data_IF_834344021211
#
_entry.id   IF_834344021211
#
_cell.length_a   1.000
_cell.length_b   1.000
_cell.length_c   1.000
_cell.angle_alpha   90.00
_cell.angle_beta   90.00
_cell.angle_gamma   90.00
#
_symmetry.space_group_name_H-M   'P 1'
#
loop_
_entity.id
_entity.type
_entity.pdbx_description
1 polymer ?
#
# COMPACT_ATOMS: atom_id res chain seq x y z
N UNK A 1 11.75 0.44 -19.11
CA UNK A 1 12.47 1.68 -19.78
C UNK A 1 11.15 2.91 -19.65
N UNK A 2 9.74 2.17 -19.67
CA UNK A 2 8.93 2.83 -20.06
C UNK A 2 8.30 4.11 -18.96
N UNK A 3 8.67 2.86 -17.42
CA UNK A 3 7.98 3.68 -16.07
C UNK A 3 9.11 4.53 -15.27
N UNK A 4 9.84 4.77 -15.96
CA UNK A 4 11.30 5.70 -15.44
C UNK A 4 10.58 6.99 -15.94
N UNK A 5 10.58 7.17 -17.02
CA UNK A 5 10.03 8.42 -17.70
C UNK A 5 8.59 8.67 -17.08
N UNK A 6 7.62 7.70 -16.73
CA UNK A 6 6.54 7.86 -16.13
C UNK A 6 6.75 8.56 -14.67
N UNK A 7 7.43 7.78 -13.79
CA UNK A 7 7.27 8.85 -12.65
C UNK A 7 8.15 9.73 -12.51
N UNK A 8 9.27 9.77 -13.04
CA UNK A 8 10.06 11.27 -13.11
C UNK A 8 9.22 12.86 -13.74
N UNK A 9 8.39 12.49 -14.72
CA UNK A 9 7.46 13.20 -15.04
C UNK A 9 6.40 13.76 -14.02
N UNK A 10 6.46 12.25 -13.43
CA UNK A 10 5.17 12.78 -12.16
C UNK A 10 5.32 13.60 -11.16
N UNK A 11 6.72 13.18 -10.61
CA UNK A 11 7.57 13.76 -9.65
C UNK A 11 7.27 15.52 -9.78
N UNK A 12 7.99 16.02 -11.02
CA UNK A 12 8.38 17.27 -11.66
C UNK A 12 7.27 17.82 -11.37
N UNK A 13 5.97 16.75 -12.01
CA UNK A 13 4.36 17.67 -12.25
C UNK A 13 3.88 17.76 -10.40
N UNK A 14 4.38 17.17 -9.92
CA UNK A 14 4.17 16.84 -8.47
C UNK A 14 4.98 18.35 -7.29
N UNK A 15 6.20 18.44 -7.76
CA UNK A 15 6.88 19.65 -7.35
C UNK A 15 6.37 21.44 -7.65
N UNK A 16 5.80 20.93 -8.77
CA UNK A 16 5.11 22.37 -9.22
C UNK A 16 3.53 22.26 -9.11
N UNK A 17 2.99 21.44 -8.28
CA UNK A 17 1.48 21.70 -7.61
C UNK A 17 0.27 21.25 -8.45
N UNK A 18 0.99 20.20 -9.45
CA UNK A 18 -0.23 19.26 -10.67
C UNK A 18 0.51 17.98 -9.55
N UNK A 19 -1.37 17.92 -9.22
CA UNK A 19 -1.49 15.89 -8.87
C UNK A 19 -1.94 15.05 -9.92
N UNK A 20 -1.09 14.08 -9.80
CA UNK A 20 -1.13 13.25 -10.95
C UNK A 20 -2.59 12.34 -11.73
N UNK A 21 -3.80 12.80 -10.93
CA UNK A 21 -4.63 12.79 -11.55
C UNK A 21 -5.05 13.93 -12.70
N UNK A 22 -4.78 15.19 -12.38
CA UNK A 22 -4.61 16.32 -13.16
C UNK A 22 -3.91 16.56 -13.90
N UNK A 23 -2.49 15.78 -14.02
CA UNK A 23 -1.43 15.26 -14.92
C UNK A 23 -2.07 14.21 -16.11
N UNK A 24 -2.65 13.33 -15.50
CA UNK A 24 -3.45 12.10 -16.08
C UNK A 24 -4.41 12.58 -17.30
N UNK A 25 -5.27 13.03 -16.49
CA UNK A 25 -6.63 13.86 -17.42
C UNK A 25 -6.28 15.08 -18.80
N UNK A 26 -5.04 16.10 -17.85
CA UNK A 26 -4.28 17.09 -19.06
C UNK A 26 -3.74 15.98 -20.37
N UNK A 27 -3.20 14.55 -19.85
CA UNK A 27 -2.96 13.53 -21.24
C UNK A 27 -4.04 13.23 -22.38
N UNK A 28 -4.66 12.98 -21.16
CA UNK A 28 -6.06 12.49 -21.91
C UNK A 28 -7.10 13.78 -22.95
N UNK A 29 -6.38 15.18 -22.65
CA UNK A 29 -7.34 15.70 -23.28
C UNK A 29 -6.13 15.83 -24.40
N UNK A 30 -5.04 15.99 -24.17
CA UNK A 30 -3.63 16.37 -25.14
C UNK A 30 -4.35 14.97 -26.52
N UNK A 31 -4.55 13.58 -25.99
CA UNK A 31 -4.46 13.10 -26.87
C UNK A 31 -6.09 12.45 -27.57
N UNK A 32 -7.16 13.49 -27.42
CA UNK A 32 -8.46 13.60 -27.51
C UNK A 32 -8.08 14.93 -29.13
N UNK A 33 -7.45 15.53 -28.15
CA UNK A 33 -7.50 17.09 -28.77
C UNK A 33 -6.32 16.97 -30.09
N UNK A 34 -5.56 16.15 -30.03
CA UNK A 34 -4.60 15.76 -31.49
C UNK A 34 -5.22 14.43 -32.72
N UNK A 35 -6.46 14.17 -32.19
CA UNK A 35 -7.13 13.16 -32.87
C UNK A 35 -6.63 11.64 -32.58
N UNK A 36 -5.84 11.45 -31.83
CA UNK A 36 -5.28 9.83 -31.21
C UNK A 36 -5.96 9.18 -31.50
N UNK A 37 -6.67 9.20 -30.17
CA UNK A 37 -7.76 8.74 -30.23
C UNK A 37 -9.38 9.19 -29.84
N UNK A 38 -10.22 9.16 -30.40
CA UNK A 38 -11.36 9.50 -30.32
C UNK A 38 -12.16 8.79 -28.72
N UNK A 39 -13.68 9.63 -28.27
CA UNK A 39 -14.17 9.09 -27.25
C UNK A 39 -14.96 8.23 -27.03
N UNK A 40 -15.35 7.36 -28.62
CA UNK A 40 -15.38 6.10 -28.49
C UNK A 40 -14.62 5.01 -28.39
N UNK A 41 -13.54 5.50 -28.33
CA UNK A 41 -12.11 4.77 -28.12
C UNK A 41 -12.23 4.59 -26.14
N UNK A 42 -12.36 5.34 -25.78
CA UNK A 42 -12.54 5.91 -24.31
C UNK A 42 -13.44 5.75 -23.98
N UNK A 43 -14.75 4.97 -24.41
CA UNK A 43 -15.52 4.16 -23.62
C UNK A 43 -15.66 3.53 -23.80
N UNK A 44 -14.79 2.71 -24.57
CA UNK A 44 -14.73 1.21 -24.86
C UNK A 44 -13.44 0.50 -24.60
N UNK A 45 -12.55 1.42 -23.69
CA UNK A 45 -11.38 1.09 -22.53
C UNK A 45 -11.87 0.03 -21.48
N UNK A 46 -12.66 -1.08 -22.19
CA UNK A 46 -13.49 -2.05 -20.51
C UNK A 46 -12.82 -2.27 -19.58
N UNK A 47 -11.58 -2.53 -19.83
CA UNK A 47 -10.16 -2.93 -18.61
C UNK A 47 -10.32 -1.34 -17.45
N UNK A 48 -10.38 -0.61 -18.00
CA UNK A 48 -9.98 0.87 -17.20
C UNK A 48 -11.58 1.00 -16.65
N UNK A 49 -12.57 0.95 -17.27
CA UNK A 49 -13.82 0.74 -16.32
C UNK A 49 -14.18 -0.30 -15.47
N UNK A 50 -13.75 -1.21 -15.81
CA UNK A 50 -14.07 -2.47 -14.51
C UNK A 50 -13.01 -2.06 -13.52
N UNK A 51 -11.45 -1.55 -13.49
CA UNK A 51 -10.58 -1.16 -12.88
C UNK A 51 -11.19 -0.47 -12.04
N UNK A 52 -11.39 1.06 -12.51
CA UNK A 52 -11.81 2.08 -11.72
C UNK A 52 -13.35 1.64 -10.86
N UNK A 53 -14.09 0.73 -11.31
CA UNK A 53 -15.58 0.62 -10.52
C UNK A 53 -15.37 -0.21 -9.77
N UNK A 54 -14.44 -1.71 -9.41
CA UNK A 54 -14.31 -2.25 -8.46
C UNK A 54 -13.25 -1.85 -7.67
N UNK A 55 -12.40 -0.95 -7.90
CA UNK A 55 -11.59 -0.14 -6.65
C UNK A 55 -11.98 0.89 -6.05
N UNK A 56 -13.10 1.54 -6.51
CA UNK A 56 -13.40 2.42 -6.28
C UNK A 56 -14.78 2.12 -5.09
N UNK A 57 -15.65 1.24 -5.38
CA UNK A 57 -16.26 0.11 -4.30
C UNK A 57 -15.55 -0.16 -3.00
N UNK A 58 -14.57 -0.77 -3.45
CA UNK A 58 -13.33 -1.31 -2.00
C UNK A 58 -13.09 -0.26 -1.16
N UNK A 59 -12.03 0.95 -2.02
CA UNK A 59 -11.35 1.77 -1.00
C UNK A 59 -12.40 2.59 -0.13
N UNK A 60 -13.75 2.94 -1.07
CA UNK A 60 -14.50 3.63 -0.19
C UNK A 60 -15.35 2.94 0.65
N UNK A 61 -15.48 1.26 0.81
CA UNK A 61 -15.81 0.80 1.63
C UNK A 61 -14.71 0.67 3.17
N UNK A 62 -13.91 0.62 2.69
CA UNK A 62 -12.68 0.52 3.62
C UNK A 62 -12.66 1.94 3.94
N UNK A 63 -12.64 2.96 3.48
CA UNK A 63 -12.40 4.50 4.37
C UNK A 63 -13.97 4.25 5.33
N UNK A 64 -14.89 4.12 4.82
CA UNK A 64 -16.54 3.61 5.88
C UNK A 64 -16.44 3.05 6.94
N UNK A 65 -15.27 1.62 6.65
CA UNK A 65 -14.78 1.34 8.26
C UNK A 65 -13.79 1.63 9.33
N UNK A 66 -13.33 2.42 8.55
CA UNK A 66 -11.92 3.75 9.38
C UNK A 66 -13.04 4.61 9.80
N UNK A 67 -13.98 5.36 9.63
CA UNK A 67 -14.79 6.76 9.41
C UNK A 67 -15.65 6.21 10.61
N UNK A 68 -16.43 5.06 10.65
CA UNK A 68 -17.11 4.46 11.74
C UNK A 68 -16.55 3.97 13.14
N UNK A 69 -15.23 3.71 13.10
CA UNK A 69 -14.31 3.58 14.06
C UNK A 69 -13.85 2.32 14.64
N UNK A 70 -14.16 1.80 13.53
CA UNK A 70 -14.50 0.03 13.48
C UNK A 70 -12.65 -0.33 13.45
N UNK A 71 -11.91 0.20 12.94
CA UNK A 71 -10.54 -0.14 12.63
C UNK A 71 -9.62 0.24 13.88
N UNK A 72 -9.97 1.56 14.82
CA UNK A 72 -9.58 1.71 15.83
C UNK A 72 -9.84 1.05 17.44
N UNK A 73 -11.50 0.73 16.93
CA UNK A 73 -11.79 -0.31 18.04
C UNK A 73 -11.12 -1.69 18.13
N UNK A 74 -10.45 -2.09 16.69
CA UNK A 74 -9.87 -3.42 16.77
C UNK A 74 -8.84 -3.21 17.13
N UNK A 75 -8.28 -2.67 16.45
CA UNK A 75 -6.80 -2.27 17.17
C UNK A 75 -6.35 -1.89 18.41
N UNK A 76 -7.23 -1.44 19.06
CA UNK A 76 -7.50 -1.12 20.72
C UNK A 76 -7.58 -2.57 21.34
N UNK A 77 -8.37 -3.67 21.21
CA UNK A 77 -8.52 -5.11 21.33
C UNK A 77 -7.07 -5.97 20.63
N UNK A 78 -6.74 -5.82 20.23
CA UNK A 78 -5.29 -6.37 19.76
C UNK A 78 -4.15 -5.43 20.47
N UNK A 79 -3.76 -3.98 20.94
CA UNK A 79 -2.96 -4.16 21.72
C UNK A 79 -3.08 -4.32 23.23
N UNK A 80 -4.31 -4.96 24.15
CA UNK A 80 -4.32 -4.82 25.05
C UNK A 80 -4.38 -6.86 25.01
N UNK A 81 -4.55 -7.58 24.06
CA UNK A 81 -4.43 -9.21 24.44
C UNK A 81 -2.59 -8.91 23.60
N UNK A 82 -1.90 -7.76 22.97
CA UNK A 82 -0.53 -7.78 22.83
C UNK A 82 0.26 -7.56 24.54
N UNK A 83 -0.24 -6.58 25.32
CA UNK A 83 0.28 -6.33 26.49
C UNK A 83 0.20 -7.12 27.68
N UNK A 84 -0.52 -8.32 27.38
CA UNK A 84 -0.94 -9.56 28.34
C UNK A 84 0.41 -10.81 28.15
N UNK A 85 0.57 -10.24 26.73
CA UNK A 85 1.91 -11.66 26.81
C UNK A 85 2.81 -11.41 27.32
N UNK A 86 3.03 -10.14 28.17
CA UNK A 86 4.46 -9.36 28.04
C UNK A 86 5.82 -9.56 27.32
N UNK A 87 5.66 -9.56 26.06
CA UNK A 87 6.36 -9.33 25.08
C UNK A 87 7.66 -8.93 25.16
N UNK A 88 8.75 -8.76 25.17
CA UNK A 88 10.17 -7.78 24.86
C UNK A 88 9.46 -7.07 23.70
N UNK A 89 10.41 -5.84 23.61
CA UNK A 89 9.89 -4.70 22.31
C UNK A 89 9.75 -5.25 21.22
N UNK A 90 11.25 -6.21 21.18
CA UNK A 90 11.58 -6.66 19.31
C UNK A 90 10.70 -7.65 19.17
N UNK A 91 9.93 -8.73 20.02
CA UNK A 91 9.31 -9.35 19.88
C UNK A 91 8.01 -8.72 19.21
N UNK A 92 7.32 -7.74 20.22
CA UNK A 92 5.90 -7.06 19.90
C UNK A 92 6.10 -6.46 18.60
N UNK A 93 7.27 -5.82 18.42
CA UNK A 93 7.67 -5.09 16.82
C UNK A 93 7.58 -6.23 15.82
N UNK A 94 8.05 -7.44 15.82
CA UNK A 94 8.05 -9.04 14.83
C UNK A 94 6.47 -8.72 14.71
N UNK A 95 5.85 -8.64 15.71
CA UNK A 95 4.63 -9.21 15.63
C UNK A 95 3.42 -8.53 14.90
N UNK A 96 3.82 -7.31 15.43
CA UNK A 96 2.97 -5.97 14.61
C UNK A 96 3.45 -5.63 13.29
N UNK A 97 4.62 -5.48 12.95
CA UNK A 97 4.93 -5.52 11.67
C UNK A 97 4.10 -6.50 10.81
N UNK A 98 4.32 -7.81 11.11
CA UNK A 98 3.68 -9.16 10.24
C UNK A 98 2.44 -9.30 10.23
N UNK A 99 1.74 -8.47 11.55
CA UNK A 99 0.37 -8.33 11.09
C UNK A 99 -0.03 -7.10 10.67
N UNK A 100 0.70 -5.89 10.42
CA UNK A 100 0.02 -5.11 9.42
C UNK A 100 0.30 -5.41 8.22
N UNK A 101 1.67 -6.06 8.00
CA UNK A 101 1.47 -6.32 6.18
C UNK A 101 0.84 -7.53 6.02
N UNK A 102 0.39 -8.49 6.71
CA UNK A 102 -1.03 -9.55 6.51
C UNK A 102 -2.08 -9.15 6.47
N UNK A 103 -2.88 -8.50 7.07
CA UNK A 103 -3.88 -7.42 7.31
C UNK A 103 -4.28 -6.54 5.68
N UNK A 104 -2.91 -6.26 5.59
CA UNK A 104 -3.27 -5.99 3.92
C UNK A 104 -3.89 -6.83 2.87
N UNK A 105 -3.92 -7.61 2.89
CA UNK A 105 -4.82 -8.89 2.22
C UNK A 105 -6.02 -8.52 2.18
N UNK A 106 -6.88 -7.60 3.61
CA UNK A 106 -8.47 -7.66 3.65
C UNK A 106 -8.57 -5.47 3.01
N UNK A 107 -7.23 -5.40 2.32
CA UNK A 107 -7.46 -4.21 2.26
C UNK A 107 -7.04 -4.12 0.15
N UNK A 108 -7.97 -3.27 -0.11
CA UNK A 108 -8.02 -3.16 -2.05
C UNK A 108 -6.70 -1.60 -1.96
N UNK A 109 -5.89 -1.20 -1.36
CA UNK A 109 -5.38 -0.16 -1.00
C UNK A 109 -4.18 0.45 -0.53
N UNK A 110 -3.19 0.61 -0.60
CA UNK A 110 -1.97 0.81 0.03
C UNK A 110 -2.36 2.60 1.16
N UNK A 111 -2.87 3.30 0.29
CA UNK A 111 -3.25 4.54 0.72
C UNK A 111 -4.73 4.18 1.95
N UNK A 112 -5.73 3.66 1.63
CA UNK A 112 -6.83 3.25 2.82
C UNK A 112 -6.11 2.35 3.40
N UNK A 113 -5.46 1.32 3.22
CA UNK A 113 -4.57 0.67 4.71
C UNK A 113 -3.84 1.85 5.49
N UNK A 114 -2.87 2.97 5.38
CA UNK A 114 -2.33 3.76 5.74
C UNK A 114 -3.21 4.66 6.43
N UNK A 115 -4.66 5.05 5.94
CA UNK A 115 -5.01 5.59 6.47
C UNK A 115 -5.80 4.95 7.77
N UNK A 116 -6.39 3.69 7.50
CA UNK A 116 -7.05 3.24 8.35
C UNK A 116 -6.24 2.42 9.59
N UNK A 117 -5.26 2.41 9.22
CA UNK A 117 -4.35 1.52 10.54
C UNK A 117 -3.05 1.90 11.13
N UNK A 118 -1.94 2.89 9.91
CA UNK A 118 -1.07 3.06 10.24
C UNK A 118 -0.84 4.25 11.92
N UNK A 119 -1.80 4.91 12.38
CA UNK A 119 -1.85 5.59 13.79
C UNK A 119 -2.00 5.02 14.84
N UNK A 120 -3.23 3.90 14.51
CA UNK A 120 -3.07 2.83 15.81
C UNK A 120 -2.23 1.81 16.09
N UNK A 121 -1.34 1.18 14.77
CA UNK A 121 -0.09 0.43 14.77
C UNK A 121 1.12 1.36 15.11
N UNK A 122 1.46 2.51 14.70
CA UNK A 122 2.09 3.66 15.49
C UNK A 122 1.81 3.32 17.47
N UNK A 123 0.44 3.92 17.77
CA UNK A 123 0.48 3.92 18.59
C UNK A 123 0.51 2.75 19.44
N UNK A 124 0.26 1.04 19.22
CA UNK A 124 0.52 -0.38 19.85
C UNK A 124 2.02 -0.33 19.47
N UNK A 125 2.93 -0.10 18.68
CA UNK A 125 4.40 0.00 19.04
C UNK A 125 5.18 1.27 20.04
N UNK A 126 4.62 2.09 20.10
CA UNK A 126 4.99 3.03 21.40
C UNK A 126 4.52 2.48 23.01
N UNK A 127 3.19 1.96 22.47
CA UNK A 127 3.24 0.91 23.81
C UNK A 127 3.64 0.18 24.09
N UNK A 128 3.97 -0.78 23.49
CA UNK A 128 5.09 -1.51 23.24
C UNK A 128 6.49 -1.40 23.59
N UNK A 129 6.87 -0.41 24.12
CA UNK A 129 8.18 0.31 24.42
C UNK A 129 9.06 0.20 23.06
N UNK A 130 8.95 0.22 21.57
CA UNK A 130 9.29 0.15 20.27
C UNK A 130 9.82 2.16 20.20
N UNK A 131 11.44 2.34 19.71
CA UNK A 131 11.55 3.39 19.30
C UNK A 131 10.92 4.24 18.43
N UNK A 132 10.69 5.62 18.52
CA UNK A 132 9.27 6.16 17.78
C UNK A 132 9.61 6.09 16.37
N UNK A 133 11.16 6.79 16.12
CA UNK A 133 11.54 6.64 15.00
C UNK A 133 11.69 5.21 14.37
N UNK A 134 11.66 4.49 14.78
CA UNK A 134 11.78 2.72 14.12
C UNK A 134 11.15 2.46 13.97
N UNK A 135 9.39 3.09 14.73
CA UNK A 135 8.40 2.62 14.24
C UNK A 135 7.73 3.12 12.98
N UNK A 136 7.60 4.30 13.18
CA UNK A 136 7.47 5.26 11.86
C UNK A 136 7.85 5.01 10.61
N UNK A 137 8.95 4.51 10.60
CA UNK A 137 10.08 4.43 9.31
C UNK A 137 9.43 2.82 9.17
N UNK A 138 9.68 1.73 9.98
CA UNK A 138 9.26 0.32 9.86
C UNK A 138 7.70 0.37 9.16
N UNK A 139 7.07 1.29 9.68
CA UNK A 139 5.39 1.04 8.83
C UNK A 139 5.66 1.60 7.58
N UNK A 140 6.00 3.12 7.76
CA UNK A 140 5.90 3.84 6.37
C UNK A 140 6.74 2.55 4.72
N UNK A 141 8.40 1.68 5.34
CA UNK A 141 8.68 0.89 4.40
C UNK A 141 7.58 -0.59 4.24
N UNK A 142 7.06 -1.09 5.45
CA UNK A 142 6.18 -2.03 5.47
C UNK A 142 4.81 -1.64 4.62
N UNK A 143 4.04 -0.63 4.51
CA UNK A 143 3.38 0.14 3.59
C UNK A 143 3.65 0.01 2.32
N UNK A 144 4.85 -0.05 1.65
CA UNK A 144 5.22 -0.06 0.42
C UNK A 144 5.18 -1.58 -0.33
N UNK A 145 5.86 -2.60 0.73
CA UNK A 145 6.27 -3.57 0.66
C UNK A 145 5.49 -4.94 0.04
N UNK A 146 3.89 -4.26 0.89
CA UNK A 146 2.65 -5.04 0.85
C UNK A 146 1.99 -4.86 -0.57
N UNK A 147 2.84 -3.73 -1.19
CA UNK A 147 1.86 -3.41 -2.93
C UNK A 147 1.63 -4.20 -3.70
N UNK A 148 2.62 -5.65 -3.77
CA UNK A 148 1.92 -6.70 -4.78
C UNK A 148 1.56 -7.86 -3.75
N UNK A 149 1.12 -7.75 -2.82
CA UNK A 149 0.94 -9.34 -2.30
C UNK A 149 -0.69 -9.71 -3.08
N UNK A 150 -1.36 -9.14 -3.56
CA UNK A 150 -2.90 -9.32 -4.28
C UNK A 150 -2.97 -8.61 -5.22
N UNK A 151 -3.77 -8.83 -6.77
CA UNK A 151 -4.52 -7.75 -7.82
C UNK A 151 -4.70 -6.64 -7.15
N UNK A 152 -5.35 -6.26 -5.90
CA UNK A 152 -6.09 -5.67 -5.29
C UNK A 152 -5.06 -4.46 -4.37
N UNK A 153 -3.96 -4.76 -3.87
CA UNK A 153 -2.75 -4.12 -2.91
C UNK A 153 -2.37 -2.79 -3.03
N UNK A 154 -2.65 -1.86 -4.29
CA UNK A 154 -1.99 -0.83 -5.14
C UNK A 154 -2.57 -0.94 -6.47
N UNK A 155 -3.36 0.55 -6.55
CA UNK A 155 -3.46 1.04 -8.05
C UNK A 155 -2.50 0.70 -9.16
N UNK A 156 -0.96 0.01 -8.68
CA UNK A 156 -0.30 -0.41 -10.05
C UNK A 156 -0.49 -1.98 -9.96
N UNK A 157 -1.05 -2.99 -8.99
CA UNK A 157 -1.09 -3.84 -9.39
C UNK A 157 -2.61 -3.96 -9.87
N UNK A 158 -3.46 -3.36 -9.84
CA UNK A 158 -4.94 -3.74 -10.56
C UNK A 158 -4.63 -2.99 -11.46
N UNK A 159 -3.80 -2.19 -12.16
CA UNK A 159 -3.92 -2.03 -14.11
C UNK A 159 -2.72 -2.75 -14.41
N UNK A 160 -1.84 -3.77 -13.44
CA UNK A 160 -0.73 -5.14 -14.10
C UNK A 160 -1.85 -5.79 -14.33
N UNK A 161 -2.98 -7.17 -13.55
CA UNK A 161 -4.09 -7.44 -13.32
C UNK A 161 -4.67 -7.53 -14.46
N UNK A 162 -5.43 -6.14 -14.65
CA UNK A 162 -6.58 -6.05 -15.50
C UNK A 162 -5.88 -5.31 -16.88
N UNK A 163 -4.88 -5.47 -17.10
CA UNK A 163 -3.96 -5.94 -18.33
C UNK A 163 -4.44 -7.16 -19.33
N UNK A 164 -4.93 -8.40 -18.19
CA UNK A 164 -5.09 -9.48 -18.71
C UNK A 164 -3.92 -10.87 -18.94
N UNK A 165 -2.56 -10.09 -18.36
CA UNK A 165 -1.51 -10.93 -19.27
C UNK A 165 -0.93 -12.52 -18.16
N UNK A 166 -1.69 -11.88 -16.93
CA UNK A 166 -1.47 -13.28 -15.26
C UNK A 166 -3.00 -13.60 -14.73
N UNK A 167 -3.09 -14.70 -14.88
CA UNK A 167 -3.80 -15.61 -14.24
C UNK A 167 -4.16 -15.42 -12.87
N UNK A 168 -5.15 -15.57 -11.69
CA UNK A 168 -5.56 -14.86 -10.92
C UNK A 168 -4.51 -15.82 -9.95
N UNK A 169 -4.44 -17.08 -9.82
CA UNK A 169 -3.46 -17.81 -8.97
C UNK A 169 -1.93 -17.59 -8.81
N UNK A 170 -1.79 -16.75 -10.14
CA UNK A 170 -0.54 -16.54 -10.51
C UNK A 170 0.17 -15.37 -9.79
N UNK A 171 -0.88 -14.40 -9.70
CA UNK A 171 -0.67 -12.92 -9.16
C UNK A 171 -0.26 -13.34 -7.32
N UNK A 172 -1.30 -14.29 -6.65
CA UNK A 172 -1.37 -14.66 -5.28
C UNK A 172 0.15 -15.45 -5.22
N UNK A 173 0.88 -16.62 -5.58
CA UNK A 173 1.91 -17.07 -5.64
C UNK A 173 2.80 -16.22 -6.13
N UNK A 174 2.99 -15.04 -6.91
CA UNK A 174 4.27 -13.72 -6.96
C UNK A 174 3.83 -13.10 -5.62
N UNK A 175 2.49 -12.48 -5.13
CA UNK A 175 2.65 -11.70 -4.17
C UNK A 175 3.08 -12.64 -2.48
N UNK A 176 3.03 -14.14 -2.72
CA UNK A 176 3.05 -14.42 -1.22
C UNK A 176 5.08 -14.55 -2.05
N UNK A 177 5.45 -14.92 -2.86
CA UNK A 177 6.96 -15.31 -2.96
C UNK A 177 7.68 -13.89 -2.73
N UNK A 178 7.05 -12.73 -3.55
CA UNK A 178 7.83 -11.48 -2.94
C UNK A 178 7.64 -10.96 -1.85
N UNK A 179 6.22 -11.67 -1.27
CA UNK A 179 6.59 -11.18 0.45
C UNK A 179 7.63 -11.73 1.13
N UNK A 180 8.12 -13.19 1.11
CA UNK A 180 9.42 -14.02 1.29
C UNK A 180 10.36 -13.04 1.50
N UNK A 181 10.52 -12.60 0.01
CA UNK A 181 11.75 -11.98 0.19
C UNK A 181 12.17 -10.75 0.32
N UNK A 182 10.96 -10.35 0.38
CA UNK A 182 10.95 -8.76 1.39
C UNK A 182 11.26 -8.76 2.65
N UNK A 183 10.25 -10.13 3.22
CA UNK A 183 10.37 -10.38 4.60
C UNK A 183 12.17 -10.54 5.31
N UNK A 184 12.68 -11.82 4.41
CA UNK A 184 14.41 -12.11 4.19
C UNK A 184 15.15 -10.21 4.43
N UNK A 185 15.04 -9.64 3.23
CA UNK A 185 15.70 -8.23 3.04
C UNK A 185 15.44 -7.69 3.78
N UNK A 186 14.51 -7.19 4.83
CA UNK A 186 13.90 -6.31 5.56
C UNK A 186 14.40 -6.71 6.92
N UNK A 187 13.94 -8.26 7.57
CA UNK A 187 14.76 -8.55 8.67
C UNK A 187 16.10 -9.09 8.54
N UNK A 188 16.80 -9.22 7.67
CA UNK A 188 18.08 -9.47 7.84
C UNK A 188 18.65 -8.22 7.87
N UNK A 189 18.99 -7.80 6.26
CA UNK A 189 19.93 -6.71 5.78
C UNK A 189 18.85 -5.28 6.76
N UNK A 190 18.07 -5.60 6.69
CA UNK A 190 17.48 -3.78 7.40
C UNK A 190 17.47 -3.71 8.54
N UNK A 191 16.90 -4.68 9.53
CA UNK A 191 17.76 -5.06 10.96
C UNK A 191 19.27 -4.49 11.10
N UNK A 192 20.12 -5.31 10.54
CA UNK A 192 21.36 -5.00 10.28
C UNK A 192 21.74 -3.53 10.13
N UNK A 193 21.22 -2.71 9.07
CA UNK A 193 20.83 -1.80 8.58
C UNK A 193 20.92 -0.24 9.61
N UNK A 194 19.50 -0.49 9.97
CA UNK A 194 18.92 -0.02 11.23
C UNK A 194 19.65 0.77 12.67
N UNK A 195 20.45 -0.50 12.79
CA UNK A 195 21.46 -0.91 14.28
C UNK A 195 22.38 0.05 13.67
N UNK A 196 23.44 -0.45 12.66
CA UNK A 196 24.41 0.49 12.00
C UNK A 196 23.88 2.04 12.02
N UNK A 197 22.91 2.44 11.46
CA UNK A 197 22.40 3.87 11.74
C UNK A 197 21.79 4.54 13.39
N UNK A 198 21.99 3.61 14.46
CA UNK A 198 21.33 3.43 15.18
C UNK A 198 20.28 4.13 15.96
N UNK A 199 19.17 3.37 15.13
CA UNK A 199 18.09 3.26 15.67
C UNK A 199 17.26 2.86 16.56
N UNK A 200 18.03 1.69 16.63
CA UNK A 200 18.24 0.89 18.20
C UNK A 200 19.49 0.50 18.51
#
# INVERSE_FOLDING_TARGET
MPSLFGNTVMFFLDAIGVSSVVAAMIGLSILLLLGVMNWDDCLNEKSAWDTLAWFAILVGMAGQLTDLGIVSWMSNCVAKVLQSFSLSWPAAFGVLQASYFFIHYLFASQTAHVGALYSAFLAMHLAAGVPAILSALALTYNSNLFGALTHYSSGQSAVYYGAGYVDLPDVFKLGFTAAAINALIWGVVGTFWWKFLGLY
#
